data_IF_692895515828
#
_entry.id   IF_692895515828
#
_cell.length_a   1.000
_cell.length_b   1.000
_cell.length_c   1.000
_cell.angle_alpha   90.00
_cell.angle_beta   90.00
_cell.angle_gamma   90.00
#
_symmetry.space_group_name_H-M   'P 1'
#
loop_
_entity.id
_entity.type
_entity.pdbx_description
1 polymer ?
#
# COMPACT_ATOMS: atom_id res chain seq x y z
N UNK A 1 -4.48 -4.14 29.30
CA UNK A 1 -4.40 -2.77 28.51
C UNK A 1 -3.42 -1.88 29.14
N UNK A 2 -2.30 -1.36 28.29
CA UNK A 2 -1.85 -0.15 27.78
C UNK A 2 -2.38 -0.20 26.20
N UNK A 3 -2.37 1.20 26.18
CA UNK A 3 -2.57 1.80 24.64
C UNK A 3 -3.93 1.39 23.92
N UNK A 4 -4.70 1.54 24.54
CA UNK A 4 -6.21 2.32 24.13
C UNK A 4 -5.94 2.97 22.83
N UNK A 5 -5.70 2.77 21.55
CA UNK A 5 -5.34 4.03 20.69
C UNK A 5 -6.94 4.90 20.81
N UNK A 6 -7.39 6.08 20.96
CA UNK A 6 -8.52 7.08 21.03
C UNK A 6 -8.82 7.28 19.66
N UNK A 7 -10.17 7.35 19.61
CA UNK A 7 -10.97 8.02 18.39
C UNK A 7 -10.08 8.28 17.35
N UNK A 8 -9.28 9.77 17.87
CA UNK A 8 -8.35 10.57 17.15
C UNK A 8 -7.47 9.74 15.98
N UNK A 9 -6.93 8.47 16.70
CA UNK A 9 -6.20 7.67 15.96
C UNK A 9 -6.79 7.10 14.70
N UNK A 10 -8.05 6.23 15.11
CA UNK A 10 -8.50 5.87 14.02
C UNK A 10 -9.48 6.75 12.94
N UNK A 11 -9.58 7.90 13.01
CA UNK A 11 -9.72 9.05 11.97
C UNK A 11 -8.47 9.45 11.23
N UNK A 12 -7.30 9.12 12.37
CA UNK A 12 -6.23 10.16 11.47
C UNK A 12 -5.59 8.30 10.42
N UNK A 13 -5.81 7.40 11.16
CA UNK A 13 -5.67 6.38 10.33
C UNK A 13 -6.36 6.60 9.08
N UNK A 14 -7.42 6.53 8.91
CA UNK A 14 -8.24 6.61 7.73
C UNK A 14 -7.62 7.72 7.02
N UNK A 15 -7.38 8.83 7.74
CA UNK A 15 -6.81 9.52 6.74
C UNK A 15 -5.21 9.33 6.16
N UNK A 16 -4.99 8.80 6.61
CA UNK A 16 -3.33 8.16 5.74
C UNK A 16 -3.87 7.06 5.14
N UNK A 17 -4.37 6.33 5.28
CA UNK A 17 -5.06 4.99 4.57
C UNK A 17 -5.58 5.71 3.02
N UNK A 18 -6.33 6.66 3.06
CA UNK A 18 -7.05 7.27 2.04
C UNK A 18 -5.51 7.86 1.16
N UNK A 19 -4.64 8.33 2.08
CA UNK A 19 -3.49 8.66 1.06
C UNK A 19 -2.58 7.81 0.82
N UNK A 20 -2.25 6.81 1.66
CA UNK A 20 -1.13 5.52 1.52
C UNK A 20 -2.17 4.96 0.18
N UNK A 21 -3.30 4.84 0.39
CA UNK A 21 -3.82 3.70 -1.13
C UNK A 21 -3.74 4.00 -1.87
N UNK A 22 -3.56 5.51 -2.69
CA UNK A 22 -3.22 6.22 -3.92
C UNK A 22 -1.68 6.06 -4.03
N UNK A 23 -0.77 5.53 -3.02
CA UNK A 23 0.44 5.63 -3.03
C UNK A 23 1.40 4.18 -3.40
N UNK A 24 0.65 3.10 -3.37
CA UNK A 24 0.96 2.02 -3.48
C UNK A 24 1.32 1.40 -4.93
N UNK A 25 2.46 0.94 -5.35
CA UNK A 25 3.36 0.70 -6.19
C UNK A 25 3.17 0.11 -7.41
N UNK A 26 2.12 -1.29 -6.60
CA UNK A 26 1.33 -2.53 -7.60
C UNK A 26 0.53 -1.54 -8.32
N UNK A 27 -0.01 -0.03 -8.21
CA UNK A 27 -1.30 0.28 -8.13
C UNK A 27 -0.89 0.77 -9.81
N UNK A 28 0.19 1.94 -9.33
CA UNK A 28 1.04 2.73 -10.25
C UNK A 28 1.54 1.68 -12.06
N UNK A 29 1.84 0.64 -11.53
CA UNK A 29 2.31 -0.83 -12.70
C UNK A 29 1.33 -1.01 -13.18
N UNK A 30 -0.09 -0.89 -13.11
CA UNK A 30 -1.32 -1.16 -13.73
C UNK A 30 -1.77 0.16 -14.76
N UNK A 31 -1.44 1.22 -14.10
CA UNK A 31 -1.32 2.51 -15.45
C UNK A 31 -0.76 2.53 -16.30
N UNK A 32 0.91 1.95 -15.65
CA UNK A 32 1.70 1.93 -16.79
C UNK A 32 1.48 1.15 -17.94
N UNK A 33 0.42 -0.28 -17.55
CA UNK A 33 0.56 -1.42 -18.82
C UNK A 33 -0.69 -1.11 -19.66
N UNK A 34 -1.69 -0.36 -19.24
CA UNK A 34 -2.88 0.20 -19.78
C UNK A 34 -2.61 0.12 -21.14
N UNK A 35 -2.98 -0.06 -22.59
CA UNK A 35 -3.30 0.30 -23.80
C UNK A 35 -2.86 1.53 -23.96
N UNK A 36 -3.77 1.96 -24.00
CA UNK A 36 -4.53 3.79 -24.14
C UNK A 36 -5.13 4.01 -22.67
N UNK A 37 -5.09 5.47 -22.86
CA UNK A 37 -5.47 6.64 -21.94
C UNK A 37 -7.32 6.63 -21.49
N UNK A 38 -7.86 6.09 -22.81
CA UNK A 38 -9.53 5.68 -22.66
C UNK A 38 -9.38 4.27 -21.74
N UNK A 39 -8.59 3.07 -21.81
CA UNK A 39 -8.90 2.38 -20.95
C UNK A 39 -8.58 2.72 -19.90
N UNK A 40 -7.74 3.29 -19.51
CA UNK A 40 -7.47 4.06 -17.57
C UNK A 40 -8.41 4.62 -17.54
N UNK A 41 -8.32 5.49 -17.76
CA UNK A 41 -10.15 6.45 -17.43
C UNK A 41 -11.06 5.67 -17.03
N UNK A 42 -11.56 4.51 -18.73
CA UNK A 42 -12.86 3.73 -18.33
C UNK A 42 -12.71 2.88 -16.84
N UNK A 43 -11.06 2.02 -16.46
CA UNK A 43 -10.95 1.49 -14.85
C UNK A 43 -11.07 2.36 -14.00
N UNK A 44 -10.71 3.53 -13.81
CA UNK A 44 -10.82 4.67 -12.72
C UNK A 44 -12.53 4.96 -12.46
N UNK A 45 -13.15 5.18 -13.95
CA UNK A 45 -14.58 5.74 -13.53
C UNK A 45 -15.41 4.52 -13.14
N UNK A 46 -15.33 3.31 -13.53
CA UNK A 46 -15.68 2.25 -13.15
C UNK A 46 -15.80 1.84 -11.87
N UNK A 47 -14.15 1.68 -11.02
CA UNK A 47 -13.89 1.82 -9.77
C UNK A 47 -14.72 2.08 -8.72
N UNK A 48 -15.05 2.84 -8.57
CA UNK A 48 -16.58 3.51 -7.78
C UNK A 48 -17.77 1.89 -7.70
N UNK A 49 -17.89 1.57 -8.61
CA UNK A 49 -19.24 0.43 -8.93
C UNK A 49 -18.60 -0.80 -7.71
N UNK A 50 -17.24 -1.37 -7.21
CA UNK A 50 -16.80 -1.99 -6.60
C UNK A 50 -17.32 -1.56 -5.52
N UNK A 51 -17.48 -0.33 -4.83
CA UNK A 51 -17.56 0.06 -3.33
C UNK A 51 -19.01 -0.42 -3.06
N UNK A 52 -20.03 -0.73 -4.00
CA UNK A 52 -21.01 -1.51 -3.94
C UNK A 52 -21.32 -2.99 -2.99
N UNK A 53 -20.20 -3.42 -3.66
CA UNK A 53 -19.89 -4.40 -3.11
C UNK A 53 -19.19 -4.60 -1.53
N UNK A 54 -18.85 -2.98 -1.28
CA UNK A 54 -18.53 -3.64 0.16
C UNK A 54 -19.79 -3.35 0.81
N UNK A 55 -20.85 -2.72 0.89
CA UNK A 55 -21.86 -2.63 1.52
C UNK A 55 -22.48 -3.60 2.10
N UNK A 56 -23.04 -5.25 1.11
CA UNK A 56 -22.95 -6.25 1.99
C UNK A 56 -21.73 -6.43 2.66
N UNK A 57 -20.63 -6.32 2.66
CA UNK A 57 -19.48 -6.88 3.82
C UNK A 57 -19.82 -6.19 5.16
N UNK A 58 -20.25 -4.88 5.06
CA UNK A 58 -20.69 -4.15 6.20
C UNK A 58 -21.13 -4.59 7.19
N UNK A 59 -22.32 -5.12 6.37
CA UNK A 59 -23.94 -5.34 7.37
C UNK A 59 -23.38 -6.99 7.73
N UNK A 60 -22.80 -7.54 6.49
CA UNK A 60 -22.60 -9.04 7.27
C UNK A 60 -21.50 -8.40 8.75
N UNK A 61 -20.84 -7.50 8.55
CA UNK A 61 -19.24 -7.24 9.98
C UNK A 61 -20.73 -6.51 11.32
N UNK A 62 -21.68 -5.74 10.81
CA UNK A 62 -22.25 -5.30 11.79
C UNK A 62 -23.25 -6.97 12.42
N UNK A 63 -23.91 -7.65 11.30
CA UNK A 63 -24.68 -8.64 12.14
C UNK A 63 -23.86 -9.63 12.95
N UNK A 64 -22.25 -9.76 12.59
CA UNK A 64 -21.27 -9.89 13.66
C UNK A 64 -21.43 -9.54 14.86
N UNK A 65 -21.57 -8.73 15.18
CA UNK A 65 -21.66 -7.37 16.66
C UNK A 65 -22.78 -8.01 17.22
N UNK A 66 -23.88 -8.57 16.66
CA UNK A 66 -24.91 -8.91 17.39
C UNK A 66 -24.99 -10.17 17.73
N UNK A 67 -23.68 -11.34 17.25
CA UNK A 67 -24.34 -12.46 16.94
C UNK A 67 -24.05 -13.52 18.45
N UNK A 68 -24.80 -14.31 18.90
CA UNK A 68 -24.75 -14.61 19.98
C UNK A 68 -23.05 -15.63 20.00
N UNK A 69 -22.78 -16.49 19.56
CA UNK A 69 -21.51 -17.12 19.17
C UNK A 69 -20.68 -16.68 18.46
N UNK A 70 -19.63 -15.17 19.09
CA UNK A 70 -18.79 -15.04 18.27
C UNK A 70 -17.95 -15.81 17.97
N UNK A 71 -16.45 -15.33 16.77
CA UNK A 71 -15.32 -16.44 17.11
C UNK A 71 -14.57 -16.17 17.62
N UNK A 72 -13.68 -16.60 18.57
CA UNK A 72 -12.36 -15.74 19.14
C UNK A 72 -11.79 -14.83 18.00
N UNK A 73 -11.41 -15.30 16.83
CA UNK A 73 -10.84 -13.89 16.41
C UNK A 73 -11.82 -13.04 15.64
N UNK A 74 -12.39 -11.71 15.49
CA UNK A 74 -13.01 -11.02 14.49
C UNK A 74 -12.73 -11.27 13.16
N UNK A 75 -11.67 -11.25 12.60
CA UNK A 75 -11.77 -11.36 11.55
C UNK A 75 -12.65 -13.16 10.53
N UNK A 76 -12.61 -14.01 11.50
CA UNK A 76 -13.25 -15.05 11.19
C UNK A 76 -14.96 -14.99 10.88
N UNK A 77 -15.57 -13.89 11.38
CA UNK A 77 -16.91 -13.58 11.93
C UNK A 77 -17.48 -13.87 10.48
N UNK A 78 -17.15 -13.49 9.12
CA UNK A 78 -18.03 -13.96 8.14
C UNK A 78 -17.94 -15.45 7.78
N UNK A 79 -16.80 -16.32 7.90
CA UNK A 79 -16.66 -17.82 7.36
C UNK A 79 -17.65 -18.32 8.54
N UNK A 80 -17.70 -17.65 9.81
CA UNK A 80 -18.32 -18.36 11.29
C UNK A 80 -19.58 -18.25 10.78
N UNK A 81 -20.25 -17.04 10.48
CA UNK A 81 -21.16 -17.01 10.54
C UNK A 81 -22.33 -17.65 8.86
N UNK A 82 -21.27 -17.87 7.75
CA UNK A 82 -22.03 -18.42 6.49
C UNK A 82 -21.80 -20.27 7.06
N UNK A 83 -21.10 -20.66 8.15
CA UNK A 83 -21.19 -22.01 8.65
C UNK A 83 -21.68 -22.33 9.56
N UNK A 84 -22.47 -21.30 10.17
CA UNK A 84 -23.26 -21.24 11.38
C UNK A 84 -25.00 -21.15 10.64
N UNK A 85 -24.83 -20.50 9.48
CA UNK A 85 -26.16 -21.06 8.70
C UNK A 85 -26.53 -22.50 7.92
N UNK A 86 -27.22 -22.96 7.94
CA UNK A 86 -27.95 -24.06 6.92
C UNK A 86 -28.28 -24.12 5.60
N UNK A 87 -26.56 -23.31 5.22
CA UNK A 87 -27.17 -23.24 3.77
C UNK A 87 -26.58 -24.72 3.10
N UNK A 88 -26.92 -24.69 1.72
CA UNK A 88 -26.48 -25.80 0.88
C UNK A 88 -24.62 -25.74 1.31
N UNK A 89 -23.78 -26.87 1.19
CA UNK A 89 -22.75 -27.21 1.51
C UNK A 89 -21.78 -26.20 -0.19
N UNK A 90 -22.37 -26.31 -1.51
CA UNK A 90 -21.90 -25.76 -2.80
C UNK A 90 -22.21 -24.28 -2.33
N UNK A 91 -23.14 -23.59 -1.94
CA UNK A 91 -23.45 -22.12 -1.74
C UNK A 91 -21.99 -21.54 -0.89
N UNK A 92 -21.73 -22.69 0.54
CA UNK A 92 -20.93 -22.10 1.49
C UNK A 92 -19.59 -22.50 0.79
N UNK A 93 -19.45 -23.30 0.05
CA UNK A 93 -18.50 -23.51 -1.00
C UNK A 93 -17.59 -22.61 -1.90
N UNK A 94 -18.96 -22.18 -2.41
CA UNK A 94 -18.48 -21.34 -3.44
C UNK A 94 -17.78 -20.15 -3.13
N UNK A 95 -18.53 -19.64 -1.92
CA UNK A 95 -18.21 -18.13 -1.24
C UNK A 95 -16.82 -18.29 -0.67
N UNK A 96 -16.82 -19.40 -0.32
CA UNK A 96 -15.38 -19.43 0.62
C UNK A 96 -14.40 -19.63 -0.63
N UNK A 97 -14.59 -20.32 -1.76
CA UNK A 97 -13.31 -20.40 -2.97
C UNK A 97 -13.60 -19.02 -3.61
N UNK A 98 -14.81 -17.66 -3.96
CA UNK A 98 -14.85 -16.52 -4.15
C UNK A 98 -13.63 -15.69 -3.49
N UNK A 99 -14.01 -15.92 -1.63
CA UNK A 99 -13.08 -15.09 -1.10
C UNK A 99 -11.75 -15.09 -1.30
N UNK A 100 -11.14 -16.84 -1.16
CA UNK A 100 -9.96 -17.10 -1.07
C UNK A 100 -9.74 -16.48 -3.13
N UNK A 101 -9.61 -16.83 -3.70
CA UNK A 101 -10.02 -16.26 -5.08
C UNK A 101 -9.60 -14.43 -4.96
N UNK A 102 -10.45 -13.74 -4.30
CA UNK A 102 -9.95 -12.40 -4.58
C UNK A 102 -8.76 -12.13 -3.61
N UNK A 103 -8.32 -12.52 -3.10
CA UNK A 103 -7.31 -12.34 -1.78
C UNK A 103 -6.02 -12.74 -2.50
N UNK A 104 -6.17 -13.82 -3.26
CA UNK A 104 -5.15 -14.20 -4.43
C UNK A 104 -4.51 -13.60 -5.12
N UNK A 105 -5.77 -12.83 -5.96
CA UNK A 105 -5.69 -12.26 -6.96
C UNK A 105 -4.81 -10.59 -6.92
N UNK A 106 -5.05 -10.00 -5.25
CA UNK A 106 -4.47 -8.94 -4.96
C UNK A 106 -2.91 -9.78 -4.72
N UNK A 107 -2.99 -10.29 -3.86
CA UNK A 107 -1.62 -11.37 -3.31
C UNK A 107 -0.61 -11.16 -4.15
N UNK A 108 -0.93 -11.83 -5.52
CA UNK A 108 -0.35 -12.11 -6.95
C UNK A 108 0.52 -10.74 -7.28
N UNK A 109 -0.67 -9.74 -7.47
CA UNK A 109 -0.27 -8.63 -8.32
C UNK A 109 0.70 -7.71 -6.99
N UNK A 110 0.54 -7.79 -5.86
CA UNK A 110 1.54 -7.53 -4.99
C UNK A 110 2.79 -7.99 -4.64
N UNK A 111 2.76 -9.16 -5.40
CA UNK A 111 4.18 -10.40 -4.71
C UNK A 111 4.90 -10.30 -6.45
N UNK A 112 4.31 -9.54 -7.22
CA UNK A 112 5.07 -9.64 -8.47
C UNK A 112 5.54 -8.53 -9.12
N UNK A 113 4.58 -7.55 -7.98
CA UNK A 113 4.78 -6.21 -8.18
C UNK A 113 6.37 -5.68 -7.71
N UNK A 114 5.99 -6.26 -6.42
CA UNK A 114 7.05 -6.14 -5.15
C UNK A 114 8.79 -6.99 -5.75
N UNK A 115 8.73 -7.90 -6.29
CA UNK A 115 9.54 -8.49 -7.35
C UNK A 115 10.02 -7.93 -8.23
N UNK A 116 9.30 -7.36 -8.82
CA UNK A 116 9.61 -6.82 -10.56
C UNK A 116 10.35 -5.85 -10.17
N UNK A 117 10.14 -4.35 -9.09
CA UNK A 117 10.48 -3.20 -8.82
C UNK A 117 11.99 -3.69 -7.89
N UNK A 118 12.35 -4.89 -7.13
CA UNK A 118 13.37 -5.06 -6.44
C UNK A 118 14.53 -5.38 -8.14
N UNK A 119 13.93 -6.55 -8.89
CA UNK A 119 14.81 -6.34 -9.77
C UNK A 119 15.00 -5.24 -10.63
N UNK A 120 14.13 -4.59 -11.19
CA UNK A 120 14.36 -3.62 -12.40
C UNK A 120 14.81 -2.08 -11.74
N UNK A 121 14.71 -1.73 -11.25
CA UNK A 121 14.46 -0.60 -9.86
C UNK A 121 16.17 -0.86 -8.63
N UNK A 122 15.67 -2.16 -7.92
CA UNK A 122 16.74 -1.95 -7.19
C UNK A 122 18.28 -2.46 -7.73
N UNK A 123 18.23 -3.89 -8.61
CA UNK A 123 19.30 -4.34 -8.89
C UNK A 123 19.95 -4.10 -10.82
N UNK A 124 19.17 -3.66 -11.45
CA UNK A 124 19.29 -3.20 -13.06
C UNK A 124 19.90 -1.73 -12.75
N UNK A 125 18.56 -0.66 -11.81
CA UNK A 125 18.49 0.45 -12.00
C UNK A 125 19.79 1.29 -11.11
N UNK A 126 19.50 0.74 -9.94
CA UNK A 126 20.43 1.49 -8.73
C UNK A 126 21.43 0.99 -8.93
N UNK A 127 21.49 -0.47 -8.62
CA UNK A 127 22.90 -1.26 -8.34
C UNK A 127 23.77 -1.42 -9.87
N UNK A 128 23.28 -0.98 -11.30
CA UNK A 128 23.54 -0.72 -12.19
C UNK A 128 24.13 -2.35 -13.17
N UNK A 129 23.15 -3.08 -12.50
CA UNK A 129 23.68 -4.88 -12.88
C UNK A 129 23.40 -5.24 -14.29
N UNK A 130 23.77 -5.52 -14.78
CA UNK A 130 23.12 -5.73 -16.41
C UNK A 130 22.43 -7.92 -16.82
N UNK A 131 21.15 -7.60 -16.89
CA UNK A 131 20.82 -8.54 -16.57
C UNK A 131 19.94 -8.66 -18.16
N UNK A 132 20.34 -9.78 -18.66
CA UNK A 132 20.14 -10.54 -19.41
C UNK A 132 17.93 -10.69 -19.91
N UNK A 133 17.27 -10.86 -20.39
CA UNK A 133 15.84 -10.86 -20.45
C UNK A 133 15.25 -12.59 -19.63
N UNK A 134 16.48 -13.78 -19.94
CA UNK A 134 15.93 -14.49 -19.50
C UNK A 134 16.46 -14.42 -17.69
N UNK A 135 17.42 -14.03 -17.45
CA UNK A 135 17.76 -14.04 -15.90
C UNK A 135 17.08 -12.90 -15.05
N UNK A 136 16.84 -11.69 -16.18
CA UNK A 136 15.44 -10.63 -15.27
C UNK A 136 14.39 -11.75 -14.67
N UNK A 137 13.90 -12.43 -16.00
CA UNK A 137 12.27 -13.14 -15.53
C UNK A 137 12.67 -14.58 -14.63
N UNK A 138 14.08 -15.07 -14.62
CA UNK A 138 14.24 -16.24 -13.50
C UNK A 138 14.68 -15.29 -12.06
N UNK A 139 15.14 -14.51 -12.20
CA UNK A 139 15.04 -13.62 -11.04
C UNK A 139 13.87 -12.99 -10.07
N UNK A 140 12.91 -12.17 -10.87
CA UNK A 140 11.64 -11.96 -10.73
C UNK A 140 10.79 -13.31 -10.07
N UNK A 141 11.12 -14.81 -10.57
CA UNK A 141 10.24 -15.44 -10.67
C UNK A 141 10.52 -16.05 -9.24
N UNK A 142 12.06 -16.44 -8.58
CA UNK A 142 12.67 -16.63 -7.41
C UNK A 142 12.21 -15.33 -6.19
N UNK A 143 12.79 -14.38 -6.79
CA UNK A 143 11.48 -13.57 -5.48
C UNK A 143 10.61 -13.68 -4.84
N UNK A 144 9.59 -13.94 -6.21
CA UNK A 144 8.25 -13.96 -5.86
C UNK A 144 7.96 -14.97 -4.78
N UNK A 145 8.81 -16.65 -5.52
CA UNK A 145 8.89 -17.76 -3.97
C UNK A 145 9.27 -17.20 -3.01
N UNK A 146 10.52 -16.72 -2.71
CA UNK A 146 11.20 -15.92 -1.45
C UNK A 146 10.10 -14.77 -0.52
N UNK A 147 9.69 -13.63 -1.16
CA UNK A 147 8.98 -13.10 -0.93
C UNK A 147 7.38 -14.03 0.28
N UNK A 148 6.87 -14.49 -1.03
CA UNK A 148 6.11 -15.46 -0.60
C UNK A 148 5.99 -16.64 1.04
N UNK A 149 7.09 -16.77 0.90
CA UNK A 149 7.44 -18.12 1.97
C UNK A 149 8.20 -17.01 2.79
N UNK A 150 8.69 -15.94 2.60
CA UNK A 150 8.65 -15.09 4.45
C UNK A 150 7.31 -14.39 4.56
N UNK A 151 6.72 -13.59 3.78
CA UNK A 151 4.86 -13.46 4.41
C UNK A 151 4.50 -14.64 5.03
N UNK A 152 4.40 -15.81 4.67
CA UNK A 152 3.69 -17.36 4.74
C UNK A 152 4.13 -17.72 6.34
N UNK A 153 5.63 -17.40 6.43
CA UNK A 153 5.97 -17.50 7.90
C UNK A 153 6.12 -16.51 8.69
N UNK A 154 5.59 -14.85 8.14
CA UNK A 154 4.88 -13.89 9.50
C UNK A 154 3.75 -14.52 9.47
N UNK A 155 2.81 -15.02 8.44
CA UNK A 155 1.42 -15.11 8.69
C UNK A 155 0.89 -16.09 9.69
N UNK A 156 2.03 -17.13 9.63
CA UNK A 156 2.07 -18.43 11.02
C UNK A 156 2.03 -17.71 11.97
N UNK A 157 3.27 -16.63 12.25
CA UNK A 157 3.77 -15.96 13.78
C UNK A 157 3.29 -14.95 14.10
N UNK A 158 2.31 -14.25 13.16
CA UNK A 158 1.46 -12.79 13.70
C UNK A 158 0.05 -13.63 14.45
N UNK A 159 0.26 -12.65 15.71
CA UNK A 159 -0.61 -13.25 16.63
C UNK A 159 -1.69 -11.98 16.93
N UNK A 160 -1.71 -10.76 15.61
CA UNK A 160 -2.57 -9.24 16.35
C UNK A 160 -3.43 -9.54 15.22
N UNK A 161 -4.20 -7.97 14.89
CA UNK A 161 -5.33 -7.76 14.12
C UNK A 161 -4.86 -7.79 12.33
N UNK A 162 -5.20 -8.40 11.60
CA UNK A 162 -4.89 -7.76 10.48
C UNK A 162 -5.33 -6.42 9.82
N UNK A 163 -6.49 -5.90 10.74
CA UNK A 163 -6.68 -4.34 10.03
C UNK A 163 -5.91 -3.81 10.55
N UNK A 164 -5.28 -3.92 11.55
CA UNK A 164 -4.17 -2.97 12.95
C UNK A 164 -2.80 -2.97 11.67
N UNK A 165 -2.64 -4.31 11.11
CA UNK A 165 -1.36 -4.81 10.73
C UNK A 165 -1.33 -3.76 9.63
N UNK A 166 -2.74 -3.43 8.88
CA UNK A 166 -2.94 -3.19 7.40
C UNK A 166 -2.76 -1.48 7.53
N UNK A 167 -3.38 -0.89 8.76
CA UNK A 167 -2.76 0.32 9.06
C UNK A 167 -2.00 0.84 9.27
N UNK A 168 -0.96 0.12 9.98
CA UNK A 168 0.54 0.23 9.99
C UNK A 168 1.05 0.20 8.92
N UNK A 169 0.78 -0.71 7.79
CA UNK A 169 1.45 -0.63 6.55
C UNK A 169 1.30 0.23 5.84
N UNK A 170 0.50 1.02 5.45
CA UNK A 170 0.07 2.46 5.25
C UNK A 170 0.93 3.53 5.65
N UNK A 171 1.27 3.52 6.94
CA UNK A 171 2.01 4.78 7.04
C UNK A 171 3.32 4.93 6.29
N UNK A 172 4.01 3.94 6.76
CA UNK A 172 5.39 4.36 5.21
C UNK A 172 5.00 4.24 3.80
N UNK A 173 4.02 3.59 3.78
CA UNK A 173 3.71 3.77 1.75
C UNK A 173 2.83 4.73 1.74
N UNK A 174 2.44 5.53 2.51
CA UNK A 174 1.53 7.14 2.76
C UNK A 174 3.09 8.01 2.58
N UNK A 175 4.27 7.84 2.37
CA UNK A 175 5.80 8.68 2.54
C UNK A 175 6.50 9.09 0.91
N UNK A 176 5.36 8.19 0.20
CA UNK A 176 5.87 8.43 -1.43
C UNK A 176 4.95 9.72 -2.10
N UNK A 177 4.00 9.95 -1.29
CA UNK A 177 2.81 11.01 -1.23
C UNK A 177 3.45 12.55 -1.60
N UNK A 178 4.25 12.84 -1.10
CA UNK A 178 4.87 14.21 -0.80
C UNK A 178 5.83 14.34 -2.29
N UNK A 179 6.51 12.76 -2.88
CA UNK A 179 7.61 13.10 -3.79
C UNK A 179 6.04 12.61 -5.39
N UNK A 180 5.12 12.10 -5.12
CA UNK A 180 4.04 12.07 -5.67
C UNK A 180 3.57 13.38 -6.70
N UNK A 181 2.90 14.20 -5.35
CA UNK A 181 2.26 15.21 -5.71
C UNK A 181 3.27 16.51 -6.15
N UNK A 182 4.68 16.39 -6.27
CA UNK A 182 5.78 17.03 -6.49
C UNK A 182 5.93 16.98 -8.61
N UNK A 183 5.69 15.27 -8.32
CA UNK A 183 6.09 14.79 -9.75
C UNK A 183 4.75 15.42 -10.77
N UNK A 184 3.91 15.05 -10.03
CA UNK A 184 2.18 15.29 -11.08
C UNK A 184 1.94 16.87 -11.40
N UNK A 185 2.95 17.88 -9.82
CA UNK A 185 2.30 19.07 -10.13
C UNK A 185 3.75 19.67 -11.45
N UNK A 186 4.59 18.74 -11.76
CA UNK A 186 5.40 19.40 -12.85
C UNK A 186 6.82 20.21 -12.20
N UNK A 187 6.57 20.29 -11.06
CA UNK A 187 7.65 20.78 -10.27
C UNK A 187 8.63 19.74 -10.04
N UNK A 188 10.34 19.76 -11.04
CA UNK A 188 11.09 19.24 -10.78
C UNK A 188 11.67 19.54 -9.28
N UNK A 189 12.06 19.13 -8.05
CA UNK A 189 12.82 18.99 -7.00
C UNK A 189 13.64 18.20 -7.08
N UNK A 190 14.89 18.85 -6.36
CA UNK A 190 16.13 18.09 -5.83
C UNK A 190 15.92 16.32 -5.74
N UNK A 191 15.98 15.69 -6.49
CA UNK A 191 15.74 14.57 -6.11
C UNK A 191 16.33 13.72 -4.73
N UNK A 192 17.39 14.15 -4.19
CA UNK A 192 18.02 14.45 -2.92
C UNK A 192 17.23 14.79 -1.66
N UNK A 193 16.21 16.01 -2.14
CA UNK A 193 15.58 16.44 -0.82
C UNK A 193 14.40 15.09 -0.89
N UNK A 194 13.69 14.92 -1.72
CA UNK A 194 12.50 13.49 -2.07
C UNK A 194 13.11 12.61 -1.14
N UNK A 195 14.52 11.93 -1.81
CA UNK A 195 15.07 10.53 -1.35
C UNK A 195 14.67 10.98 0.34
N UNK A 196 15.39 12.26 1.23
CA UNK A 196 15.87 12.22 2.26
C UNK A 196 14.41 12.18 3.06
N UNK A 197 13.36 13.23 2.83
CA UNK A 197 12.44 13.24 3.24
C UNK A 197 11.27 12.27 3.47
N UNK A 198 11.57 11.15 2.01
CA UNK A 198 10.98 10.02 1.83
C UNK A 198 11.65 8.47 3.13
N UNK A 199 13.04 8.90 3.30
CA UNK A 199 13.71 8.42 4.29
C UNK A 199 13.46 8.66 5.81
N UNK A 200 13.33 9.88 6.15
CA UNK A 200 12.88 10.70 7.40
C UNK A 200 11.31 9.99 7.93
N UNK A 201 10.41 10.34 6.66
CA UNK A 201 9.54 10.10 7.27
C UNK A 201 9.03 8.42 7.35
N UNK A 202 9.61 8.03 6.89
CA UNK A 202 9.49 5.93 7.19
C UNK A 202 10.42 6.01 8.54
N UNK A 203 11.30 6.21 8.69
CA UNK A 203 12.03 6.26 9.75
C UNK A 203 11.37 6.44 11.03
N UNK A 204 10.61 7.86 10.95
CA UNK A 204 9.81 8.31 11.66
C UNK A 204 8.42 7.35 11.92
N UNK A 205 7.83 7.32 10.89
CA UNK A 205 6.80 6.04 11.15
C UNK A 205 7.18 4.76 11.82
N UNK A 206 8.42 3.76 11.69
CA UNK A 206 8.73 2.98 12.18
C UNK A 206 8.91 3.48 13.77
N UNK A 207 9.73 4.43 13.86
CA UNK A 207 10.33 4.55 15.34
C UNK A 207 8.92 4.96 16.35
N UNK A 208 7.96 5.39 16.12
CA UNK A 208 6.52 6.22 16.75
C UNK A 208 5.96 4.69 16.51
N UNK A 209 6.37 3.99 15.98
CA UNK A 209 5.55 2.70 16.30
C UNK A 209 6.25 1.28 16.86
N UNK A 210 7.52 1.83 17.18
CA UNK A 210 8.00 0.93 18.28
C UNK A 210 8.26 1.29 19.90
N UNK A 211 8.09 2.95 19.37
CA UNK A 211 8.01 4.00 21.25
C UNK A 211 6.67 4.61 20.99
N UNK A 212 5.85 4.11 21.44
CA UNK A 212 4.13 4.46 21.26
C UNK A 212 4.20 6.04 21.93
N UNK A 213 5.26 5.76 23.12
CA UNK A 213 5.12 6.56 24.09
C UNK A 213 5.56 8.09 23.68
N UNK A 214 6.66 8.14 22.51
CA UNK A 214 7.08 9.07 22.01
C UNK A 214 5.50 10.00 20.76
N UNK A 215 4.51 9.43 20.59
CA UNK A 215 3.61 9.93 19.37
C UNK A 215 2.66 10.80 20.21
N UNK A 216 2.69 11.84 20.29
CA UNK A 216 1.64 12.67 20.14
C UNK A 216 0.54 12.93 19.90
N UNK A 217 -0.61 12.96 21.14
CA UNK A 217 -1.90 13.60 20.88
C UNK A 217 -2.19 12.22 19.82
N UNK A 218 -1.94 10.78 19.96
CA UNK A 218 -3.01 9.28 19.98
C UNK A 218 -2.82 9.67 18.84
N UNK A 219 -2.16 10.40 17.75
CA UNK A 219 -2.54 10.47 16.03
C UNK A 219 -1.53 8.96 15.54
N UNK A 220 -2.22 9.15 14.22
CA UNK A 220 -1.29 7.81 14.12
C UNK A 220 -0.20 8.43 13.38
N UNK A 221 0.80 6.97 13.35
CA UNK A 221 2.40 7.43 13.53
C UNK A 221 3.07 7.81 11.75
N UNK A 222 1.88 7.22 10.63
CA UNK A 222 2.10 7.96 9.69
C UNK A 222 1.90 9.27 9.14
N UNK A 223 1.20 9.81 10.08
CA UNK A 223 0.77 11.19 10.04
C UNK A 223 2.20 11.87 10.62
N UNK A 224 2.67 11.77 11.51
CA UNK A 224 4.14 12.18 11.32
C UNK A 224 5.00 11.98 10.78
N UNK A 225 5.09 11.26 10.32
CA UNK A 225 6.16 10.77 9.10
C UNK A 225 5.99 11.87 8.01
N UNK A 226 4.65 12.10 7.36
CA UNK A 226 4.07 12.86 6.30
C UNK A 226 4.61 14.20 6.94
N UNK A 227 4.57 14.79 7.67
CA UNK A 227 4.90 15.89 8.44
C UNK A 227 6.16 16.29 8.46
N UNK A 228 7.08 15.50 9.04
CA UNK A 228 8.47 14.97 8.98
C UNK A 228 9.35 15.08 7.38
N UNK A 229 8.33 14.28 6.75
CA UNK A 229 8.50 14.19 5.17
C UNK A 229 9.25 15.48 3.97
N UNK A 230 7.66 16.26 4.64
CA UNK A 230 7.15 17.52 3.66
C UNK A 230 8.03 18.59 4.56
N UNK A 231 8.65 18.46 5.53
CA UNK A 231 9.44 19.54 6.02
C UNK A 231 11.13 19.51 5.67
N UNK A 232 11.36 18.04 5.98
CA UNK A 232 12.86 18.13 4.65
C UNK A 232 12.72 17.91 3.75
N UNK A 233 11.69 18.20 2.83
CA UNK A 233 11.37 18.41 1.57
C UNK A 233 11.17 19.65 1.34
N UNK A 234 10.68 20.65 1.91
CA UNK A 234 10.83 21.65 1.71
C UNK A 234 11.93 22.72 2.19
N UNK A 235 12.47 22.61 3.20
CA UNK A 235 13.85 23.17 4.01
C UNK A 235 14.86 22.50 3.08
N UNK A 236 14.97 21.16 2.53
CA UNK A 236 16.42 20.82 1.46
C UNK A 236 16.13 20.93 0.57
N UNK A 237 14.78 21.55 0.05
CA UNK A 237 14.73 22.43 -1.73
C UNK A 237 14.70 23.90 -1.60
N UNK A 238 14.40 24.29 -0.22
CA UNK A 238 15.05 25.52 -0.25
C UNK A 238 16.53 25.92 -0.01
N UNK A 239 17.38 25.34 0.81
CA UNK A 239 18.49 25.25 1.00
C UNK A 239 19.21 25.26 -0.15
N UNK A 240 18.71 24.47 -0.86
CA UNK A 240 20.05 23.73 -2.61
C UNK A 240 19.12 24.65 -3.64
N UNK A 241 18.01 25.49 -3.40
CA UNK A 241 17.61 26.53 -4.56
C UNK A 241 16.74 25.80 -5.29
N UNK A 242 15.61 26.39 -5.44
CA UNK A 242 14.80 25.97 -7.00
C UNK A 242 14.99 26.06 -8.00
N UNK A 243 15.35 24.82 -8.64
CA UNK A 243 16.20 24.73 -10.29
C UNK A 243 14.24 24.74 -11.13
N UNK A 244 13.96 25.53 -12.07
CA UNK A 244 12.63 25.92 -12.53
C UNK A 244 13.42 23.95 -13.88
N UNK A 245 12.42 24.00 -14.48
CA UNK A 245 12.20 23.19 -15.71
C UNK A 245 12.99 23.77 -16.80
N UNK A 246 14.49 23.05 -17.15
CA UNK A 246 15.03 23.55 -19.14
C UNK A 246 14.73 22.29 -19.50
N UNK A 247 13.92 22.89 -20.43
CA UNK A 247 13.52 22.07 -21.39
C UNK A 247 14.84 22.35 -22.60
N UNK A 248 15.93 21.58 -22.66
CA UNK A 248 16.57 21.21 -23.37
C UNK A 248 16.76 19.92 -24.15
N UNK A 249 15.74 19.05 -23.85
CA UNK A 249 15.48 17.91 -24.49
C UNK A 249 14.61 17.92 -25.61
N UNK A 250 14.18 18.55 -26.85
CA UNK A 250 13.38 18.72 -27.48
C UNK A 250 13.61 19.19 -29.02
N UNK A 251 15.37 19.31 -29.47
CA UNK A 251 15.47 19.96 -30.79
C UNK A 251 15.67 19.27 -31.80
N UNK A 252 16.47 17.98 -31.49
CA UNK A 252 16.83 17.03 -32.63
C UNK A 252 15.70 15.44 -32.76
N UNK A 253 14.67 16.04 -33.59
CA UNK A 253 14.15 14.83 -34.36
C UNK A 253 12.95 15.48 -35.16
N UNK A 254 13.62 16.57 -35.93
CA UNK A 254 13.32 16.70 -37.81
C UNK A 254 14.54 17.05 -38.66
N UNK A 255 14.94 15.76 -38.78
CA UNK A 255 15.80 15.70 -40.20
C UNK A 255 15.66 14.70 -40.97
#
# INVERSE_FOLDING_TARGET
MPGAKTGQWFVTSGLISMVGFTCWPHLFMKAFSARDDRTLRRTVVFYPTFMVFLVPIFLIGFAGVLFPTPPPNPEQILPHILMSLDLPALVVGLFCAGALAAGMSTGDAIAHASASILVRDGWITALGRKLSSTAERRAVRILIVVLLAASYALAVTYEGDLVRLLLYAYGPVAQFFPGLLISLLGRRRDGIAVHAGLICGVVTCVLLKFEPGWSPWGVHEGLWGLAVNVTVVLALSLARGWRPFSSSAGSNARA
#
